data_IF_334365583178
#
_entry.id   IF_334365583178
#
_cell.length_a   1.000
_cell.length_b   1.000
_cell.length_c   1.000
_cell.angle_alpha   90.00
_cell.angle_beta   90.00
_cell.angle_gamma   90.00
#
_symmetry.space_group_name_H-M   'P 1'
#
loop_
_entity.id
_entity.type
_entity.pdbx_description
1 polymer ?
#
# COMPACT_ATOMS: atom_id res chain seq x y z
N UNK A 1 42.96 3.41 3.07
CA UNK A 1 44.44 3.82 4.00
C UNK A 1 44.07 5.73 4.14
N UNK A 2 44.07 6.37 5.55
CA UNK A 2 43.45 7.47 5.75
C UNK A 2 44.36 8.55 5.57
N UNK A 3 44.07 9.71 5.58
CA UNK A 3 44.79 10.75 6.90
C UNK A 3 43.67 11.28 7.34
N UNK A 4 44.33 11.25 8.73
CA UNK A 4 43.65 12.12 9.96
C UNK A 4 44.21 13.90 9.96
N UNK A 5 42.99 14.21 10.32
CA UNK A 5 43.35 15.58 11.03
C UNK A 5 42.42 16.16 11.77
N UNK A 6 42.31 16.11 13.23
CA UNK A 6 41.49 16.91 14.08
C UNK A 6 41.73 18.67 14.25
N UNK A 7 40.64 19.08 14.30
CA UNK A 7 40.41 20.64 14.70
C UNK A 7 40.05 20.89 16.47
N UNK A 8 40.57 20.65 16.81
CA UNK A 8 40.73 21.14 18.62
C UNK A 8 40.16 22.54 18.65
N UNK A 9 38.71 22.39 18.84
CA UNK A 9 38.78 24.02 19.28
C UNK A 9 37.43 24.14 20.23
N UNK A 10 37.16 23.85 21.27
CA UNK A 10 36.56 25.20 22.57
C UNK A 10 36.81 23.82 24.19
N UNK A 11 37.91 24.47 24.34
CA UNK A 11 38.16 24.40 26.00
C UNK A 11 37.75 25.49 26.75
N UNK A 12 36.88 25.72 27.94
CA UNK A 12 36.85 26.23 29.14
C UNK A 12 36.57 27.97 29.15
N UNK A 13 35.92 28.80 29.23
CA UNK A 13 35.34 29.32 30.73
C UNK A 13 34.44 29.41 31.92
N UNK A 14 35.50 28.35 32.94
CA UNK A 14 34.01 28.47 34.23
C UNK A 14 34.22 29.92 34.56
N UNK A 15 32.72 30.35 35.40
CA UNK A 15 32.65 31.55 36.25
C UNK A 15 31.21 31.08 36.80
N UNK A 16 31.58 31.38 37.92
CA UNK A 16 30.23 30.71 39.14
C UNK A 16 29.23 31.05 39.18
N UNK A 17 27.89 29.88 39.22
CA UNK A 17 26.51 30.18 40.14
C UNK A 17 26.58 31.66 41.35
N UNK A 18 25.15 32.18 41.28
CA UNK A 18 24.10 31.48 42.32
C UNK A 18 23.06 31.30 42.14
N UNK A 19 22.26 30.23 43.19
CA UNK A 19 21.33 29.84 43.07
C UNK A 19 19.83 31.07 43.40
N UNK A 20 19.06 30.10 42.86
CA UNK A 20 18.09 30.48 42.99
C UNK A 20 16.55 29.39 42.72
N UNK A 21 16.02 28.41 43.23
CA UNK A 21 15.28 27.54 43.14
C UNK A 21 13.82 28.50 43.06
N UNK A 22 13.17 27.59 42.28
CA UNK A 22 11.51 27.91 42.17
C UNK A 22 11.08 26.52 41.74
N UNK A 23 10.55 25.82 42.47
CA UNK A 23 9.64 24.47 42.47
C UNK A 23 9.17 24.71 41.91
N UNK A 24 8.27 24.48 40.43
CA UNK A 24 6.82 24.14 40.51
C UNK A 24 6.56 22.62 40.05
N UNK A 25 6.17 22.19 40.92
CA UNK A 25 5.08 20.93 40.85
C UNK A 25 4.07 20.87 39.68
N UNK A 26 4.39 19.92 39.21
CA UNK A 26 2.72 19.35 38.00
C UNK A 26 2.75 17.86 38.35
N UNK A 27 1.62 18.30 38.79
CA UNK A 27 0.71 16.86 39.56
C UNK A 27 0.55 15.47 38.30
N UNK A 28 0.82 14.65 38.90
CA UNK A 28 0.17 13.31 38.46
C UNK A 28 -0.90 13.24 38.83
N UNK A 29 -1.53 12.56 36.96
CA UNK A 29 -3.11 12.62 37.75
C UNK A 29 -3.40 10.78 37.48
N UNK A 30 -4.38 10.42 38.71
CA UNK A 30 -4.45 9.23 38.77
C UNK A 30 -5.35 8.45 38.28
N UNK A 31 -5.47 7.35 37.46
CA UNK A 31 -5.52 6.32 37.19
C UNK A 31 -6.47 6.02 38.02
N UNK A 32 -8.16 5.87 37.70
CA UNK A 32 -9.13 5.05 38.60
C UNK A 32 -8.85 3.67 38.25
N UNK A 33 -8.76 2.97 39.09
CA UNK A 33 -9.07 1.73 39.12
C UNK A 33 -10.50 1.16 39.43
N UNK A 34 -11.53 1.33 38.95
CA UNK A 34 -12.80 0.50 38.73
C UNK A 34 -12.85 -0.93 38.99
N UNK A 35 -12.96 -1.61 40.03
CA UNK A 35 -13.10 -2.49 40.42
C UNK A 35 -14.83 -3.46 40.60
N UNK A 36 -15.12 -4.28 39.71
CA UNK A 36 -16.67 -4.48 39.32
C UNK A 36 -16.16 -6.06 40.01
N UNK A 37 -16.50 -6.51 40.61
CA UNK A 37 -17.05 -8.48 40.97
C UNK A 37 -18.58 -8.75 40.63
N UNK A 38 -18.43 -9.48 39.77
CA UNK A 38 -19.26 -10.55 39.97
C UNK A 38 -19.01 -11.86 39.51
N UNK A 39 -19.00 -12.98 40.00
CA UNK A 39 -19.17 -14.27 40.12
C UNK A 39 -20.45 -15.26 39.89
N UNK A 40 -19.96 -16.34 39.77
CA UNK A 40 -21.34 -16.91 39.24
C UNK A 40 -21.77 -17.36 37.66
N UNK A 41 -21.62 -18.79 37.48
CA UNK A 41 -21.42 -19.55 37.21
C UNK A 41 -22.82 -20.44 36.46
N UNK A 42 -21.85 -21.26 35.56
CA UNK A 42 -22.94 -22.26 34.19
C UNK A 42 -21.92 -23.17 33.64
N UNK A 43 -21.47 -23.85 34.15
CA UNK A 43 -20.93 -24.96 32.85
C UNK A 43 -22.12 -25.61 32.13
N UNK A 44 -22.18 -26.18 31.16
CA UNK A 44 -22.69 -26.81 30.72
C UNK A 44 -22.08 -27.35 29.16
N UNK A 45 -21.42 -28.86 29.32
CA UNK A 45 -21.07 -29.87 28.42
C UNK A 45 -22.00 -29.59 26.99
N UNK A 46 -21.69 -29.58 26.11
CA UNK A 46 -21.84 -30.30 24.93
C UNK A 46 -21.48 -31.57 24.28
N UNK A 47 -21.75 -32.54 24.96
CA UNK A 47 -21.60 -33.82 24.05
C UNK A 47 -21.39 -34.06 22.98
N UNK A 48 -20.41 -34.39 21.98
CA UNK A 48 -20.45 -35.21 20.74
C UNK A 48 -20.79 -36.33 20.66
N UNK A 49 -22.31 -36.22 19.90
CA UNK A 49 -22.95 -37.49 18.90
C UNK A 49 -22.98 -37.52 17.17
N UNK A 50 -22.09 -38.27 17.13
CA UNK A 50 -21.67 -39.10 16.02
C UNK A 50 -22.44 -39.63 15.46
N UNK A 51 -23.40 -39.73 14.47
CA UNK A 51 -24.54 -40.39 13.52
C UNK A 51 -24.90 -40.32 12.08
N UNK A 52 -23.98 -40.65 11.15
CA UNK A 52 -24.55 -40.85 10.15
C UNK A 52 -23.50 -41.76 9.04
N UNK A 53 -23.79 -42.76 8.23
CA UNK A 53 -22.67 -43.85 7.45
C UNK A 53 -23.05 -43.46 6.39
N UNK A 54 -21.74 -43.72 5.15
CA UNK A 54 -21.96 -42.70 3.83
C UNK A 54 -22.82 -43.32 3.09
N UNK A 55 -23.16 -42.13 2.48
CA UNK A 55 -23.39 -42.68 0.71
C UNK A 55 -22.87 -42.50 -0.22
N UNK A 56 -22.80 -43.39 -1.12
CA UNK A 56 -21.63 -43.62 -2.33
C UNK A 56 -22.17 -43.07 -3.44
N UNK A 57 -21.32 -41.95 -3.94
CA UNK A 57 -20.97 -41.24 -5.24
C UNK A 57 -21.33 -42.01 -6.89
N UNK A 58 -22.37 -41.73 -7.38
CA UNK A 58 -22.25 -42.51 -8.67
C UNK A 58 -21.44 -41.80 -9.28
N UNK A 59 -20.98 -42.98 -10.36
CA UNK A 59 -19.98 -42.84 -11.67
C UNK A 59 -20.13 -41.69 -12.38
N UNK A 60 -18.80 -41.35 -13.32
CA UNK A 60 -18.96 -40.09 -14.08
C UNK A 60 -19.50 -40.88 -15.52
N UNK A 61 -20.04 -40.75 -15.98
CA UNK A 61 -20.48 -40.34 -17.45
C UNK A 61 -21.76 -39.72 -18.19
N UNK A 62 -21.10 -38.55 -18.41
CA UNK A 62 -21.39 -37.67 -19.97
C UNK A 62 -22.71 -37.46 -20.18
N UNK A 63 -23.34 -36.08 -20.25
CA UNK A 63 -23.72 -35.27 -20.38
C UNK A 63 -23.38 -34.01 -21.25
N UNK A 64 -23.50 -34.04 -22.63
CA UNK A 64 -24.21 -32.96 -23.24
C UNK A 64 -23.57 -31.58 -22.90
N UNK A 65 -22.79 -30.81 -24.01
CA UNK A 65 -22.59 -29.24 -24.24
C UNK A 65 -24.44 -28.51 -23.63
N UNK A 66 -24.15 -28.09 -22.54
CA UNK A 66 -25.15 -26.64 -22.34
C UNK A 66 -24.24 -25.44 -22.07
N UNK A 67 -24.50 -24.72 -23.47
CA UNK A 67 -24.00 -23.27 -23.45
C UNK A 67 -24.65 -22.85 -22.04
N UNK A 68 -23.86 -22.60 -21.32
CA UNK A 68 -24.01 -21.91 -19.46
C UNK A 68 -24.10 -20.12 -19.92
N UNK A 69 -25.17 -19.56 -20.72
CA UNK A 69 -25.98 -18.40 -20.59
C UNK A 69 -26.09 -17.97 -18.79
N UNK A 70 -24.91 -17.66 -18.12
CA UNK A 70 -25.20 -17.38 -17.53
C UNK A 70 -24.91 -15.86 -16.53
N UNK A 71 -26.26 -15.00 -17.42
CA UNK A 71 -26.05 -13.56 -16.95
C UNK A 71 -26.59 -13.62 -15.11
N UNK A 72 -25.67 -14.62 -14.53
CA UNK A 72 -25.94 -14.02 -13.12
C UNK A 72 -26.22 -12.45 -12.73
N UNK A 73 -26.28 -12.54 -10.86
CA UNK A 73 -26.55 -11.55 -10.70
C UNK A 73 -25.29 -10.48 -10.19
N UNK A 74 -24.88 -9.96 -11.13
CA UNK A 74 -23.57 -9.18 -10.54
C UNK A 74 -23.80 -7.80 -9.12
N UNK A 75 -23.31 -9.08 -8.42
CA UNK A 75 -23.21 -8.43 -7.01
C UNK A 75 -22.48 -7.20 -6.88
N UNK A 76 -21.73 -7.01 -8.14
CA UNK A 76 -20.95 -5.87 -7.81
C UNK A 76 -21.26 -4.95 -8.56
N UNK A 77 -21.00 -3.31 -8.32
CA UNK A 77 -21.70 -2.06 -9.05
C UNK A 77 -21.17 -2.17 -10.27
N UNK A 78 -21.74 -1.45 -11.49
CA UNK A 78 -21.57 -1.65 -12.71
C UNK A 78 -19.99 -0.66 -12.69
N UNK A 79 -18.98 -0.76 -13.88
CA UNK A 79 -18.07 -0.31 -13.64
C UNK A 79 -18.46 1.63 -14.18
N UNK A 80 -19.57 1.76 -14.97
CA UNK A 80 -19.86 3.22 -15.39
C UNK A 80 -20.74 3.70 -14.32
N UNK A 81 -21.64 3.33 -13.75
CA UNK A 81 -22.35 3.27 -12.11
C UNK A 81 -21.20 4.12 -11.39
N UNK A 82 -20.16 3.10 -11.20
CA UNK A 82 -18.87 3.28 -10.15
C UNK A 82 -17.97 5.17 -10.34
N UNK A 83 -18.13 5.17 -11.59
CA UNK A 83 -17.61 6.52 -12.55
C UNK A 83 -18.43 7.45 -12.19
N UNK A 84 -19.47 6.90 -12.67
CA UNK A 84 -20.31 8.48 -12.83
C UNK A 84 -20.72 8.88 -11.51
N UNK A 85 -20.88 7.76 -9.88
CA UNK A 85 -20.52 7.94 -8.96
C UNK A 85 -19.45 8.84 -7.78
N UNK A 86 -18.30 8.43 -8.41
CA UNK A 86 -17.11 9.33 -8.48
C UNK A 86 -16.98 10.66 -8.30
N UNK A 87 -17.52 10.40 -9.86
CA UNK A 87 -17.69 11.96 -10.72
C UNK A 87 -18.59 13.09 -9.54
N UNK A 88 -20.01 12.62 -9.44
CA UNK A 88 -20.99 13.22 -8.66
C UNK A 88 -20.43 13.41 -7.40
N UNK A 89 -19.88 12.77 -6.06
CA UNK A 89 -19.60 12.63 -5.14
C UNK A 89 -18.49 13.57 -4.50
N UNK A 90 -17.24 13.50 -5.44
CA UNK A 90 -15.91 13.81 -5.39
C UNK A 90 -16.27 15.69 -6.12
N UNK A 91 -16.98 15.89 -7.48
CA UNK A 91 -17.73 17.13 -8.00
C UNK A 91 -18.18 18.26 -7.03
N UNK A 92 -19.02 17.15 -6.13
CA UNK A 92 -19.98 18.13 -5.23
C UNK A 92 -18.88 18.31 -4.20
N UNK A 93 -17.61 17.61 -3.40
CA UNK A 93 -16.55 18.14 -2.83
C UNK A 93 -16.08 19.33 -3.08
N UNK A 94 -15.33 19.26 -4.34
CA UNK A 94 -14.46 19.85 -4.81
C UNK A 94 -14.72 21.27 -5.33
N UNK A 95 -15.84 21.68 -5.65
CA UNK A 95 -16.78 22.98 -6.00
C UNK A 95 -16.25 24.02 -5.59
N UNK A 96 -15.77 24.94 -6.04
CA UNK A 96 -15.62 25.20 -7.32
C UNK A 96 -14.78 24.68 -8.43
N UNK A 97 -13.63 24.01 -7.91
CA UNK A 97 -12.48 22.99 -8.75
C UNK A 97 -13.34 21.74 -9.31
N UNK A 98 -12.75 21.75 -10.70
CA UNK A 98 -12.90 20.95 -11.29
C UNK A 98 -12.61 19.44 -10.59
N UNK A 99 -13.09 18.03 -10.89
CA UNK A 99 -12.24 17.17 -10.19
C UNK A 99 -10.84 16.80 -11.23
N UNK A 100 -10.98 17.09 -12.79
CA UNK A 100 -9.59 16.83 -13.19
C UNK A 100 -8.69 18.07 -12.67
N UNK A 101 -8.50 18.90 -12.15
CA UNK A 101 -7.85 19.70 -11.55
C UNK A 101 -6.96 19.14 -10.56
N UNK A 102 -7.97 18.29 -9.75
CA UNK A 102 -7.62 18.23 -8.39
C UNK A 102 -6.99 16.86 -8.34
N UNK A 103 -7.75 15.53 -9.61
CA UNK A 103 -6.40 14.30 -9.92
C UNK A 103 -5.68 14.63 -10.70
N UNK A 104 -5.35 15.53 -11.29
CA UNK A 104 -3.86 16.00 -11.54
C UNK A 104 -2.74 16.45 -10.40
N UNK A 105 -3.49 17.40 -10.13
CA UNK A 105 -2.85 17.56 -8.96
C UNK A 105 -2.34 16.41 -7.83
N UNK A 106 -3.25 15.34 -7.95
CA UNK A 106 -2.88 14.17 -7.13
C UNK A 106 -1.71 13.63 -7.50
N UNK A 107 -1.49 13.62 -8.88
CA UNK A 107 -0.32 12.93 -9.77
C UNK A 107 0.81 13.71 -8.99
N UNK A 108 0.52 15.17 -10.10
CA UNK A 108 1.88 15.85 -9.76
C UNK A 108 2.22 16.37 -8.08
N UNK A 109 1.57 15.89 -6.88
CA UNK A 109 2.10 15.71 -5.59
C UNK A 109 2.55 14.86 -5.32
N UNK A 110 2.10 13.56 -6.01
CA UNK A 110 2.72 12.29 -5.90
C UNK A 110 4.41 12.52 -5.86
N UNK A 111 4.22 12.25 -7.37
CA UNK A 111 5.50 12.72 -8.46
C UNK A 111 6.36 13.60 -7.71
N UNK A 112 5.73 14.23 -7.17
CA UNK A 112 7.04 15.50 -6.68
C UNK A 112 7.80 15.37 -5.36
N UNK A 113 6.82 14.61 -4.55
CA UNK A 113 6.61 15.07 -2.97
C UNK A 113 7.14 13.15 -2.07
N UNK A 114 6.20 12.28 -3.03
CA UNK A 114 5.83 10.72 -2.44
C UNK A 114 6.75 9.97 -3.37
N UNK A 115 7.22 9.89 -4.85
CA UNK A 115 7.44 9.98 -5.19
C UNK A 115 9.39 9.29 -4.78
N UNK A 116 10.27 10.31 -4.64
CA UNK A 116 11.42 9.91 -3.66
C UNK A 116 11.51 9.11 -2.39
N UNK A 117 10.42 8.86 -1.53
CA UNK A 117 9.87 7.95 -0.47
C UNK A 117 9.22 6.31 -1.12
N UNK A 118 8.66 6.72 -1.95
CA UNK A 118 8.04 5.24 -2.61
C UNK A 118 7.87 4.98 -4.02
N UNK A 119 9.30 4.73 -4.78
CA UNK A 119 8.83 5.06 -6.56
C UNK A 119 8.46 3.73 -6.77
N UNK A 120 7.45 3.45 -6.47
CA UNK A 120 6.49 2.34 -7.27
C UNK A 120 5.62 2.38 -8.48
N UNK A 121 5.30 3.33 -8.96
CA UNK A 121 4.65 3.56 -10.20
C UNK A 121 5.56 4.11 -11.11
N UNK A 122 5.58 4.03 -12.46
CA UNK A 122 5.79 5.02 -13.82
C UNK A 122 5.17 5.82 -14.18
N UNK A 123 5.52 7.29 -14.20
CA UNK A 123 4.74 8.28 -13.81
C UNK A 123 3.75 8.50 -15.55
N UNK A 124 4.25 8.18 -16.52
CA UNK A 124 3.54 8.12 -17.60
C UNK A 124 2.49 7.29 -17.58
N UNK A 125 2.89 5.96 -17.41
CA UNK A 125 1.31 5.37 -16.92
C UNK A 125 0.66 5.86 -16.24
N UNK A 126 0.75 6.12 -14.75
CA UNK A 126 0.25 6.97 -13.83
C UNK A 126 -0.94 7.80 -14.59
N UNK A 127 -0.17 8.87 -15.01
CA UNK A 127 -0.94 10.02 -15.65
C UNK A 127 -2.09 9.94 -16.94
N UNK A 128 -1.51 9.10 -17.82
CA UNK A 128 -2.10 7.77 -19.06
C UNK A 128 -3.73 7.45 -17.96
N UNK A 129 -3.39 6.62 -16.59
CA UNK A 129 -4.47 6.33 -16.14
C UNK A 129 -5.10 7.05 -15.45
N UNK A 130 -4.79 8.46 -15.28
CA UNK A 130 -5.67 9.42 -14.34
C UNK A 130 -6.78 9.82 -15.59
N UNK A 131 -6.38 9.94 -16.52
CA UNK A 131 -7.01 10.37 -17.87
C UNK A 131 -8.32 9.81 -18.06
N UNK A 132 -8.27 8.72 -17.15
CA UNK A 132 -9.57 7.61 -17.50
C UNK A 132 -10.90 7.64 -15.81
N UNK A 133 -10.15 8.50 -15.04
CA UNK A 133 -11.16 9.41 -13.89
C UNK A 133 -11.85 10.66 -14.52
N UNK A 134 -11.09 11.31 -15.16
CA UNK A 134 -11.45 13.08 -15.66
C UNK A 134 -12.20 12.47 -17.02
N UNK A 135 -12.14 12.36 -17.85
CA UNK A 135 -12.62 11.99 -19.45
C UNK A 135 -12.42 13.25 -20.01
N UNK A 136 -11.33 13.68 -19.64
CA UNK A 136 -10.62 14.48 -20.44
C UNK A 136 -10.04 13.70 -21.49
N UNK A 137 -10.07 14.06 -23.05
CA UNK A 137 -9.47 13.94 -24.24
C UNK A 137 -9.58 12.07 -24.56
N UNK A 138 -10.54 11.28 -23.73
CA UNK A 138 -10.82 9.84 -23.70
C UNK A 138 -12.44 10.04 -23.89
N UNK A 139 -12.67 9.00 -25.05
CA UNK A 139 -14.03 8.40 -24.64
C UNK A 139 -14.80 8.31 -23.22
N UNK A 140 -15.98 8.30 -23.09
CA UNK A 140 -16.52 8.30 -21.50
C UNK A 140 -16.15 6.79 -21.39
N UNK A 141 -15.70 6.17 -20.02
CA UNK A 141 -15.17 5.49 -19.48
C UNK A 141 -16.33 4.69 -19.56
N UNK A 142 -17.45 4.68 -19.43
CA UNK A 142 -18.67 3.35 -20.27
C UNK A 142 -18.57 2.96 -21.59
N UNK A 143 -17.87 3.74 -22.72
CA UNK A 143 -18.37 3.31 -24.41
C UNK A 143 -16.77 2.64 -24.33
N UNK A 144 -15.34 2.83 -23.15
CA UNK A 144 -14.57 2.18 -23.52
C UNK A 144 -14.10 0.58 -22.86
N UNK A 145 -15.38 0.64 -21.84
CA UNK A 145 -15.85 -0.77 -21.10
C UNK A 145 -16.87 -1.46 -22.18
N UNK A 146 -17.49 -0.53 -22.72
CA UNK A 146 -18.29 -1.20 -23.52
C UNK A 146 -17.50 -1.71 -24.84
N UNK A 147 -16.86 -0.94 -25.13
CA UNK A 147 -15.78 -1.15 -26.66
C UNK A 147 -14.98 -2.49 -26.39
N UNK A 148 -14.78 -2.79 -25.45
CA UNK A 148 -13.72 -3.86 -25.09
C UNK A 148 -13.35 -4.95 -25.75
N UNK A 149 -12.50 -5.45 -26.93
CA UNK A 149 -12.64 -6.51 -27.53
C UNK A 149 -12.82 -7.99 -27.15
N UNK A 150 -12.14 -8.27 -25.38
CA UNK A 150 -12.16 -9.16 -24.94
C UNK A 150 -11.94 -8.47 -23.26
N UNK A 151 -11.93 -9.45 -22.37
CA UNK A 151 -11.78 -9.38 -21.02
C UNK A 151 -10.45 -8.54 -20.75
N UNK A 152 -9.93 -9.39 -21.14
CA UNK A 152 -8.27 -7.99 -20.61
C UNK A 152 -7.93 -7.16 -21.23
N UNK A 153 -8.81 -6.59 -22.38
CA UNK A 153 -8.47 -5.25 -22.38
C UNK A 153 -9.42 -4.66 -21.71
N UNK A 154 -10.50 -5.33 -20.96
CA UNK A 154 -11.22 -4.41 -19.86
C UNK A 154 -10.62 -4.49 -18.69
N UNK A 155 -10.07 -5.72 -18.35
CA UNK A 155 -8.99 -5.56 -17.05
C UNK A 155 -8.25 -4.58 -17.17
N UNK A 156 -7.67 -4.12 -18.34
CA UNK A 156 -6.69 -3.25 -18.30
C UNK A 156 -7.00 -1.44 -17.95
N UNK A 157 -8.43 -1.72 -18.36
CA UNK A 157 -9.34 -0.15 -18.15
C UNK A 157 -9.76 -0.01 -16.80
N UNK A 158 -10.15 -0.95 -16.31
CA UNK A 158 -10.28 -1.63 -14.84
C UNK A 158 -9.40 -1.41 -14.10
N UNK A 159 -8.08 -1.81 -13.81
CA UNK A 159 -6.97 -1.41 -13.34
C UNK A 159 -6.25 -0.33 -13.64
N UNK A 160 -6.15 0.07 -14.76
CA UNK A 160 -5.63 1.89 -14.69
C UNK A 160 -6.19 2.69 -14.10
N UNK A 161 -7.85 2.36 -13.90
CA UNK A 161 -8.89 3.50 -12.94
C UNK A 161 -8.99 3.25 -11.68
N UNK A 162 -8.67 1.73 -11.36
CA UNK A 162 -8.55 1.05 -9.69
C UNK A 162 -7.13 1.95 -9.70
N UNK A 163 -5.38 1.75 -10.20
CA UNK A 163 -4.60 2.03 -9.88
C UNK A 163 -4.89 4.30 -9.75
N UNK A 164 -5.46 4.89 -10.74
CA UNK A 164 -5.65 6.37 -10.70
C UNK A 164 -6.63 6.36 -9.35
N UNK A 165 -7.52 5.88 -9.01
CA UNK A 165 -8.64 6.30 -7.99
C UNK A 165 -7.48 6.11 -6.38
N UNK A 166 -6.54 4.85 -6.59
CA UNK A 166 -6.21 4.61 -5.41
C UNK A 166 -5.19 5.09 -5.15
N UNK A 167 -4.30 6.08 -6.18
CA UNK A 167 -3.38 7.26 -6.01
C UNK A 167 -4.01 8.21 -5.02
N UNK A 168 -5.09 8.87 -5.78
CA UNK A 168 -5.91 9.90 -5.49
C UNK A 168 -6.13 9.89 -4.08
N UNK A 169 -6.99 8.37 -3.31
CA UNK A 169 -7.34 8.07 -2.55
C UNK A 169 -6.20 8.42 -1.20
N UNK A 170 -5.17 7.98 -1.62
CA UNK A 170 -3.49 7.90 -0.65
C UNK A 170 -3.22 9.32 -0.83
N UNK A 171 -3.32 10.60 -1.66
CA UNK A 171 -3.12 11.66 -1.86
C UNK A 171 -3.63 12.87 -0.76
N UNK A 172 -4.95 12.50 -1.82
CA UNK A 172 -5.95 13.05 -0.50
C UNK A 172 -6.08 13.52 1.00
N UNK A 173 -5.69 11.79 0.95
CA UNK A 173 -5.43 12.00 2.94
C UNK A 173 -4.74 12.77 3.37
N UNK A 174 -3.42 13.42 2.74
CA UNK A 174 -2.31 14.08 2.98
C UNK A 174 -2.24 15.27 3.19
N UNK A 175 -2.70 15.71 2.15
CA UNK A 175 -2.57 16.81 0.98
C UNK A 175 -2.44 17.75 2.31
N UNK A 176 -1.81 19.08 2.31
CA UNK A 176 -1.86 19.97 2.72
C UNK A 176 -2.78 21.26 2.90
N UNK A 177 -3.28 21.41 2.11
CA UNK A 177 -3.72 22.50 0.91
C UNK A 177 -5.39 22.73 1.53
N UNK A 178 -5.91 21.37 1.80
CA UNK A 178 -7.59 21.31 2.31
C UNK A 178 -7.80 21.21 3.41
N UNK A 179 -8.77 21.59 4.23
CA UNK A 179 -9.49 21.55 5.48
C UNK A 179 -9.48 19.97 5.72
N UNK A 180 -9.04 18.95 6.89
CA UNK A 180 -9.33 17.81 7.06
C UNK A 180 -10.25 17.20 6.62
N UNK A 181 -11.48 17.59 7.22
CA UNK A 181 -12.78 16.82 6.96
C UNK A 181 -13.07 17.10 5.44
N UNK A 182 -12.70 17.91 5.16
CA UNK A 182 -12.69 17.55 3.29
C UNK A 182 -11.75 16.81 2.78
N UNK A 183 -10.67 16.66 2.83
CA UNK A 183 -9.72 15.72 2.84
C UNK A 183 -10.03 13.88 3.13
N UNK A 184 -10.46 13.29 4.26
CA UNK A 184 -10.61 12.81 4.50
C UNK A 184 -12.23 11.71 3.90
N UNK A 185 -13.60 12.38 3.31
CA UNK A 185 -14.45 12.85 2.41
C UNK A 185 -13.67 12.34 1.18
N UNK A 186 -13.20 13.12 0.29
CA UNK A 186 -12.59 13.02 -0.84
C UNK A 186 -11.49 11.71 -0.78
N UNK A 187 -10.74 11.44 0.13
CA UNK A 187 -9.93 10.18 0.31
C UNK A 187 -10.85 9.07 0.15
N UNK A 188 -12.23 9.03 1.12
CA UNK A 188 -13.10 7.67 1.21
C UNK A 188 -13.87 8.11 -0.31
N UNK A 189 -14.12 8.69 -1.27
CA UNK A 189 -14.71 8.74 -2.32
C UNK A 189 -13.81 8.09 -3.24
N UNK A 190 -12.64 8.58 -3.01
CA UNK A 190 -11.84 7.90 -4.21
C UNK A 190 -11.17 6.16 -4.12
N UNK A 191 -11.23 6.08 -2.88
CA UNK A 191 -11.22 4.94 -2.02
C UNK A 191 -12.28 3.93 -2.60
N UNK A 192 -13.66 4.52 -2.24
CA UNK A 192 -14.38 3.36 -2.55
C UNK A 192 -14.94 3.02 -3.91
N UNK A 193 -14.47 4.07 -4.88
CA UNK A 193 -14.42 3.87 -6.32
C UNK A 193 -13.06 3.23 -6.65
N UNK A 194 -11.97 3.11 -5.88
CA UNK A 194 -11.48 2.14 -6.17
C UNK A 194 -11.04 0.43 -6.04
N UNK A 195 -11.77 0.51 -4.86
CA UNK A 195 -12.09 -0.83 -4.17
C UNK A 195 -13.57 -1.54 -4.96
N UNK A 196 -14.32 -0.61 -5.47
CA UNK A 196 -15.55 -1.24 -6.68
C UNK A 196 -14.58 -1.88 -7.55
N UNK A 197 -14.07 -0.65 -8.08
CA UNK A 197 -13.35 -1.27 -9.31
C UNK A 197 -12.18 -2.67 -9.45
N UNK A 198 -11.64 -2.70 -8.14
CA UNK A 198 -10.77 -3.92 -7.68
C UNK A 198 -11.53 -4.83 -7.88
N UNK A 199 -13.06 -5.17 -7.09
CA UNK A 199 -13.73 -6.05 -7.09
C UNK A 199 -13.96 -6.73 -8.29
N UNK A 200 -14.37 -6.15 -9.17
CA UNK A 200 -14.56 -6.56 -10.49
C UNK A 200 -13.79 -7.78 -11.13
N UNK A 201 -12.38 -7.22 -11.14
CA UNK A 201 -11.18 -8.07 -11.46
C UNK A 201 -9.74 -8.67 -10.45
N UNK A 202 -10.77 -8.90 -9.19
CA UNK A 202 -9.86 -9.10 -8.15
C UNK A 202 -9.60 -10.97 -8.15
N UNK A 203 -10.18 -11.88 -8.66
CA UNK A 203 -9.84 -13.35 -8.73
C UNK A 203 -8.91 -12.93 -10.06
N UNK A 204 -8.90 -12.51 -11.27
CA UNK A 204 -7.92 -12.32 -12.47
C UNK A 204 -7.07 -11.72 -11.51
N UNK A 205 -6.68 -10.29 -11.27
CA UNK A 205 -5.96 -9.95 -10.54
C UNK A 205 -5.10 -11.27 -9.08
N UNK A 206 -5.64 -11.64 -8.68
CA UNK A 206 -4.91 -12.72 -7.78
C UNK A 206 -4.50 -13.66 -8.46
N UNK A 207 -4.52 -14.35 -9.58
CA UNK A 207 -4.24 -15.16 -10.34
C UNK A 207 -2.99 -14.79 -11.30
N UNK A 208 -2.86 -13.10 -11.07
CA UNK A 208 -1.92 -12.85 -12.48
C UNK A 208 -1.70 -11.54 -11.85
N UNK A 209 -1.41 -11.64 -10.99
CA UNK A 209 -0.81 -9.91 -10.09
C UNK A 209 0.67 -9.46 -10.91
N UNK A 210 0.54 -8.26 -10.67
CA UNK A 210 1.29 -7.27 -11.61
C UNK A 210 1.95 -6.22 -10.76
N UNK A 211 2.59 -5.22 -11.14
CA UNK A 211 3.31 -3.93 -10.40
C UNK A 211 1.76 -3.05 -9.59
N UNK A 212 0.74 -2.99 -10.36
CA UNK A 212 -0.13 -2.31 -10.09
C UNK A 212 -1.14 -3.07 -8.74
N UNK A 213 -0.98 -4.16 -8.89
CA UNK A 213 -1.24 -4.89 -7.53
C UNK A 213 -1.38 -4.55 -6.58
N UNK A 214 0.00 -4.59 -6.16
CA UNK A 214 0.49 -4.65 -5.17
C UNK A 214 0.44 -3.02 -4.64
N UNK A 215 0.47 -1.56 -5.73
CA UNK A 215 0.65 -0.49 -5.67
C UNK A 215 -0.61 -0.13 -5.15
N UNK A 216 -1.87 -0.35 -5.88
CA UNK A 216 -3.04 -0.16 -5.39
C UNK A 216 -3.26 -0.34 -3.91
N UNK A 217 -2.94 -1.63 -3.47
CA UNK A 217 -3.32 -2.09 -2.08
C UNK A 217 -2.50 -0.76 -0.82
N UNK A 218 -0.94 -0.99 -1.21
CA UNK A 218 0.12 -0.03 -0.37
C UNK A 218 -1.00 0.87 0.11
N UNK A 219 -1.30 2.13 -1.65
CA UNK A 219 -2.11 2.97 -1.24
C UNK A 219 -3.21 3.13 -0.74
N UNK A 220 -4.33 1.78 -1.06
CA UNK A 220 -5.39 1.30 0.07
C UNK A 220 -5.21 1.24 1.15
N UNK A 221 -3.78 0.77 1.71
CA UNK A 221 -3.60 1.17 2.71
C UNK A 221 -3.07 2.32 3.54
N UNK A 222 -2.25 3.08 2.97
CA UNK A 222 -1.24 4.70 3.20
C UNK A 222 -3.29 5.45 3.62
N UNK A 223 -3.97 5.64 2.51
CA UNK A 223 -5.51 5.86 2.45
C UNK A 223 -6.01 6.17 3.84
N UNK A 224 -6.07 4.43 3.93
CA UNK A 224 -7.03 4.03 5.40
C UNK A 224 -6.42 4.57 6.67
N UNK A 225 -5.21 4.48 6.49
CA UNK A 225 -4.22 4.98 7.60
C UNK A 225 -4.10 6.46 8.10
N UNK A 226 -3.99 6.96 6.86
CA UNK A 226 -4.05 8.76 7.10
C UNK A 226 -5.31 9.34 6.77
N UNK A 227 -6.55 8.67 6.71
CA UNK A 227 -7.97 9.07 6.87
C UNK A 227 -8.53 8.96 8.57
N UNK A 228 -8.59 7.39 8.71
CA UNK A 228 -9.09 7.18 9.72
C UNK A 228 -8.24 6.46 11.32
N UNK A 229 -6.94 6.58 11.12
CA UNK A 229 -5.99 5.95 12.07
C UNK A 229 -6.22 4.79 12.53
N UNK A 230 -7.28 3.82 11.80
CA UNK A 230 -8.04 2.44 12.01
C UNK A 230 -6.66 1.53 11.81
N UNK A 231 -5.99 1.12 12.31
CA UNK A 231 -4.48 0.42 11.65
C UNK A 231 -4.98 -1.15 11.65
N UNK A 232 -6.10 -1.55 12.03
CA UNK A 232 -6.54 -3.16 11.63
C UNK A 232 -6.56 -2.88 10.08
N UNK A 233 -7.58 -2.25 9.33
CA UNK A 233 -8.30 -2.49 8.02
C UNK A 233 -6.72 -1.85 7.27
N UNK A 234 -6.50 -0.30 7.90
CA UNK A 234 -5.13 -0.38 6.72
C UNK A 234 -4.32 -1.30 6.82
N UNK A 235 -3.98 -2.38 7.94
CA UNK A 235 -3.11 -3.47 7.46
C UNK A 235 -3.13 -4.62 7.12
N UNK A 236 -4.72 -4.72 6.67
CA UNK A 236 -5.05 -5.78 5.89
C UNK A 236 -4.48 -5.69 4.96
N UNK A 237 -5.07 -4.14 3.72
CA UNK A 237 -4.68 -4.50 2.40
C UNK A 237 -2.81 -4.08 2.40
N UNK A 238 -2.26 -4.10 3.39
CA UNK A 238 -0.80 -4.29 3.20
C UNK A 238 -0.27 -5.82 3.59
N UNK A 239 -0.73 -6.23 4.28
CA UNK A 239 -0.87 -8.10 4.67
C UNK A 239 -0.99 -8.79 3.17
N UNK A 240 -1.72 -8.23 2.76
CA UNK A 240 -2.55 -8.62 1.02
C UNK A 240 -1.45 -8.36 0.23
N UNK A 241 -0.60 -6.96 0.22
CA UNK A 241 0.60 -6.68 -0.99
C UNK A 241 1.19 -7.70 -0.54
N UNK A 242 1.69 -7.65 0.79
CA UNK A 242 2.99 -8.57 1.35
C UNK A 242 2.62 -9.72 1.16
N UNK A 243 1.52 -10.44 1.17
CA UNK A 243 0.92 -11.76 0.78
C UNK A 243 1.41 -12.14 -0.62
N UNK A 244 0.85 -11.38 -1.99
CA UNK A 244 1.00 -11.45 -3.11
C UNK A 244 2.61 -11.13 -3.57
N UNK A 245 3.58 -10.29 -3.02
CA UNK A 245 5.17 -10.14 -3.13
C UNK A 245 5.60 -11.62 -2.82
N UNK A 246 5.12 -12.30 -1.44
CA UNK A 246 5.42 -13.26 -1.31
C UNK A 246 5.25 -14.35 -2.57
N UNK A 247 3.74 -14.22 -2.70
CA UNK A 247 3.55 -15.33 -3.73
C UNK A 247 4.65 -15.31 -5.25
N UNK A 248 4.49 -14.03 -5.66
CA UNK A 248 5.22 -13.76 -6.59
C UNK A 248 7.03 -13.85 -6.78
N UNK A 249 7.33 -13.91 -5.50
CA UNK A 249 8.47 -14.67 -5.21
C UNK A 249 9.57 -13.36 -5.38
N UNK A 250 9.03 -12.01 -5.23
CA UNK A 250 9.66 -10.60 -5.56
C UNK A 250 11.21 -10.86 -4.39
N UNK A 251 11.47 -11.72 -3.72
CA UNK A 251 12.30 -11.73 -2.95
C UNK A 251 14.02 -12.36 -3.41
N UNK A 252 13.23 -12.92 -5.07
CA UNK A 252 14.34 -13.41 -5.92
C UNK A 252 14.33 -12.74 -7.08
N UNK A 253 15.93 -12.47 -7.35
CA UNK A 253 15.82 -11.62 -8.65
C UNK A 253 15.54 -12.14 -10.08
N UNK A 254 16.00 -13.44 -10.06
CA UNK A 254 15.44 -13.86 -10.92
C UNK A 254 13.89 -14.09 -11.40
N UNK A 255 13.13 -13.94 -9.97
CA UNK A 255 11.81 -14.11 -10.39
C UNK A 255 11.31 -12.95 -10.57
N UNK A 256 12.00 -11.48 -10.41
CA UNK A 256 11.47 -10.27 -10.67
C UNK A 256 11.94 -9.64 -11.94
N UNK A 257 12.91 -10.58 -12.85
CA UNK A 257 13.32 -10.62 -14.47
C UNK A 257 12.64 -11.31 -14.89
N UNK A 258 11.55 -12.17 -14.65
CA UNK A 258 10.56 -12.91 -15.54
C UNK A 258 9.61 -11.70 -15.92
N UNK A 259 9.20 -10.43 -15.24
CA UNK A 259 8.09 -9.72 -15.32
C UNK A 259 8.87 -8.67 -16.88
N UNK A 260 7.55 -7.84 -16.98
CA UNK A 260 8.06 -6.96 -18.36
C UNK A 260 8.85 -5.99 -17.86
N UNK A 261 10.23 -5.62 -18.33
CA UNK A 261 11.10 -4.47 -18.28
C UNK A 261 10.89 -3.33 -17.71
N UNK A 262 9.34 -2.98 -17.85
CA UNK A 262 9.13 -1.21 -17.25
C UNK A 262 8.31 -2.01 -15.77
N UNK A 263 8.09 -2.61 -15.83
CA UNK A 263 7.77 -3.05 -14.34
C UNK A 263 8.50 -3.82 -13.03
N UNK A 264 9.51 -4.16 -13.69
CA UNK A 264 10.92 -4.36 -13.24
C UNK A 264 10.87 -3.82 -11.76
N UNK A 265 11.30 -2.24 -12.11
CA UNK A 265 11.74 -1.07 -10.88
C UNK A 265 10.61 -1.15 -10.20
N UNK A 266 9.34 -0.84 -10.48
CA UNK A 266 7.97 -0.82 -9.50
C UNK A 266 7.93 -2.28 -8.53
N UNK A 267 7.95 -3.18 -9.14
CA UNK A 267 8.20 -4.47 -8.25
C UNK A 267 9.24 -4.60 -6.95
N UNK A 268 10.43 -4.44 -7.68
CA UNK A 268 11.81 -3.99 -6.53
C UNK A 268 11.36 -3.12 -5.33
N UNK A 269 10.93 -1.96 -6.02
CA UNK A 269 10.96 -1.11 -5.17
C UNK A 269 9.34 -1.43 -3.79
N UNK A 270 8.53 -1.87 -4.64
CA UNK A 270 7.41 -2.37 -3.76
C UNK A 270 7.60 -3.01 -2.97
N UNK A 271 8.38 -4.37 -3.43
CA UNK A 271 9.02 -5.78 -2.26
C UNK A 271 9.74 -4.89 -1.49
N UNK A 272 10.64 -4.32 -1.55
CA UNK A 272 11.77 -3.36 -0.59
C UNK A 272 10.95 -2.76 0.72
N UNK A 273 9.86 -1.94 0.19
CA UNK A 273 8.95 -0.98 1.09
C UNK A 273 8.06 -2.09 2.43
N UNK A 274 7.24 -3.04 1.59
CA UNK A 274 6.92 -3.98 2.12
C UNK A 274 7.89 -5.11 3.13
N UNK A 275 8.67 -5.41 2.99
CA UNK A 275 9.66 -6.26 3.67
C UNK A 275 9.97 -5.19 4.42
N UNK A 276 10.13 -4.18 4.57
CA UNK A 276 10.78 -2.98 5.50
C UNK A 276 9.56 -3.05 6.52
N UNK A 277 8.47 -2.87 6.15
CA UNK A 277 7.38 -2.71 7.01
C UNK A 277 7.37 -3.72 7.75
N UNK A 278 6.72 -4.97 7.23
CA UNK A 278 6.67 -6.36 7.83
C UNK A 278 7.90 -6.45 8.76
N UNK A 279 9.46 -6.33 8.63
CA UNK A 279 10.24 -6.52 9.48
C UNK A 279 10.07 -5.44 10.64
N UNK A 280 10.02 -4.37 10.21
CA UNK A 280 9.75 -3.30 11.32
C UNK A 280 8.38 -3.83 12.21
N UNK A 281 7.10 -3.91 12.02
CA UNK A 281 6.27 -4.22 12.60
C UNK A 281 6.37 -5.92 13.26
N UNK A 282 7.49 -6.43 13.08
CA UNK A 282 7.47 -7.89 13.90
C UNK A 282 8.78 -7.29 15.01
N UNK A 283 9.26 -6.50 14.54
CA UNK A 283 10.43 -6.19 15.99
C UNK A 283 9.66 -5.59 16.84
N UNK A 284 8.45 -4.71 16.22
CA UNK A 284 7.90 -3.70 17.65
C UNK A 284 6.56 -4.41 18.18
N UNK A 285 6.59 -5.83 17.75
CA UNK A 285 5.87 -6.84 17.95
C UNK A 285 4.25 -6.22 17.95
N UNK A 286 3.89 -5.97 16.89
CA UNK A 286 2.99 -4.97 16.82
C UNK A 286 2.05 -5.94 15.27
N UNK A 287 2.34 -7.23 15.04
CA UNK A 287 1.93 -8.12 14.19
C UNK A 287 2.84 -9.31 13.92
N UNK A 288 2.38 -10.26 13.38
CA UNK A 288 3.14 -11.46 12.78
C UNK A 288 3.44 -10.66 11.43
N UNK A 289 5.14 -11.70 11.08
CA UNK A 289 5.44 -11.50 9.92
C UNK A 289 4.67 -12.03 9.30
N UNK A 290 4.78 -11.61 7.46
CA UNK A 290 4.53 -12.16 6.14
C UNK A 290 6.04 -12.63 5.41
N UNK A 291 6.63 -11.62 5.19
CA UNK A 291 7.65 -11.52 4.53
C UNK A 291 9.45 -11.98 5.38
N UNK A 292 8.98 -13.09 6.17
CA UNK A 292 10.16 -13.73 7.04
C UNK A 292 10.69 -14.49 5.92
N UNK A 293 11.96 -14.60 6.54
CA UNK A 293 13.03 -14.87 5.73
C UNK A 293 13.13 -16.54 5.34
N UNK A 294 12.97 -16.88 6.74
CA UNK A 294 12.40 -18.54 7.30
C UNK A 294 11.45 -19.24 6.27
N UNK A 295 11.02 -18.70 5.68
CA UNK A 295 9.42 -18.68 4.89
C UNK A 295 9.72 -18.79 3.40
N UNK A 296 10.88 -18.37 2.79
CA UNK A 296 11.20 -18.13 1.57
C UNK A 296 11.11 -19.70 0.84
N UNK A 297 11.11 -19.74 0.01
CA UNK A 297 11.21 -20.85 -0.80
C UNK A 297 12.65 -21.18 -1.71
N UNK A 298 12.96 -20.06 -1.73
CA UNK A 298 14.38 -19.66 -2.32
C UNK A 298 15.34 -18.61 -1.57
N UNK A 299 16.85 -18.45 -1.92
CA UNK A 299 17.51 -17.51 -1.45
C UNK A 299 16.57 -16.13 -1.51
N UNK A 300 16.94 -15.29 -0.42
CA UNK A 300 17.10 -13.91 -0.60
C UNK A 300 17.77 -13.30 -1.64
N UNK A 301 17.75 -12.92 -2.75
CA UNK A 301 18.81 -12.81 -3.86
C UNK A 301 18.50 -10.95 -4.60
N UNK A 302 16.84 -10.50 -4.16
CA UNK A 302 16.86 -9.50 -4.51
C UNK A 302 17.84 -8.24 -4.47
N UNK A 303 17.92 -7.94 -5.66
CA UNK A 303 19.12 -6.52 -5.41
C UNK A 303 18.75 -5.66 -5.14
N UNK A 304 19.55 -4.41 -4.88
CA UNK A 304 18.81 -2.66 -4.31
C UNK A 304 18.76 -2.12 -5.79
N UNK A 305 19.15 -2.25 -6.65
CA UNK A 305 19.31 -1.61 -7.94
C UNK A 305 19.06 -3.00 -8.81
N UNK A 306 18.46 -2.73 -9.80
CA UNK A 306 18.25 -3.38 -10.76
C UNK A 306 19.69 -3.36 -12.31
N UNK A 307 19.76 -3.96 -12.88
CA UNK A 307 20.51 -3.95 -14.20
C UNK A 307 20.04 -3.11 -15.03
N UNK A 308 18.84 -2.86 -15.21
CA UNK A 308 18.17 -1.90 -16.59
C UNK A 308 18.45 -0.69 -15.82
N UNK A 309 18.38 0.44 -17.29
CA UNK A 309 18.00 1.53 -17.18
C UNK A 309 16.77 1.90 -17.19
N UNK A 310 15.73 1.36 -16.76
CA UNK A 310 14.21 1.43 -16.76
C UNK A 310 13.98 2.51 -15.43
N UNK A 311 14.06 4.01 -15.90
CA UNK A 311 12.75 5.21 -15.43
C UNK A 311 11.48 4.60 -15.37
N UNK A 312 11.46 4.89 -14.14
CA UNK A 312 9.74 5.23 -13.27
C UNK A 312 9.47 6.36 -13.53
N UNK A 313 10.19 7.68 -13.65
CA UNK A 313 9.84 8.96 -13.83
C UNK A 313 9.85 9.01 -14.97
N UNK A 314 8.92 10.52 -16.08
CA UNK A 314 9.03 10.64 -17.42
C UNK A 314 10.70 11.60 -17.58
N UNK A 315 11.42 11.22 -18.58
CA UNK A 315 12.57 12.02 -18.41
C UNK A 315 12.62 12.49 -19.41
N UNK A 316 11.15 12.93 -20.29
CA UNK A 316 11.17 14.09 -20.91
C UNK A 316 10.80 15.68 -20.39
N UNK A 317 10.51 14.91 -18.87
CA UNK A 317 9.97 16.35 -18.09
C UNK A 317 10.75 17.41 -17.46
N UNK A 318 10.76 18.90 -18.10
CA UNK A 318 12.16 19.37 -17.50
C UNK A 318 12.23 19.21 -15.89
N UNK A 319 11.68 18.36 -15.24
CA UNK A 319 11.15 18.63 -14.16
C UNK A 319 12.58 17.36 -13.32
N UNK A 320 12.29 16.54 -14.07
CA UNK A 320 13.03 14.91 -14.33
C UNK A 320 14.06 15.03 -14.55
N UNK A 321 14.73 16.45 -15.63
CA UNK A 321 16.13 16.54 -15.95
C UNK A 321 17.36 15.94 -14.75
N UNK A 322 18.75 15.61 -15.64
CA UNK A 322 19.76 15.82 -14.88
C UNK A 322 19.75 14.19 -13.85
N UNK A 323 19.34 13.40 -14.35
CA UNK A 323 19.83 12.27 -13.33
C UNK A 323 18.75 12.55 -12.48
N UNK A 324 17.64 12.58 -11.97
CA UNK A 324 16.49 12.91 -11.22
C UNK A 324 16.43 11.84 -10.48
N UNK A 325 15.71 10.82 -10.90
CA UNK A 325 15.32 9.69 -10.50
C UNK A 325 16.54 8.51 -10.11
N UNK A 326 17.90 8.63 -10.71
CA UNK A 326 18.69 8.05 -9.98
C UNK A 326 19.25 8.43 -8.67
N UNK A 327 19.51 10.34 -8.61
CA UNK A 327 19.51 10.60 -6.93
C UNK A 327 18.73 10.31 -5.89
N UNK A 328 16.95 10.69 -6.30
CA UNK A 328 16.38 10.34 -5.70
C UNK A 328 16.42 8.29 -5.09
N UNK A 329 16.67 7.31 -5.83
CA UNK A 329 16.79 6.11 -5.81
C UNK A 329 17.88 5.94 -4.52
N UNK A 330 19.27 6.85 -4.86
CA UNK A 330 19.97 6.65 -4.01
C UNK A 330 19.47 6.89 -2.05
N UNK A 331 18.59 8.12 -2.29
CA UNK A 331 18.15 8.52 -1.34
C UNK A 331 16.89 7.62 -0.67
N UNK A 332 16.48 7.08 -1.18
CA UNK A 332 15.21 5.57 -0.93
C UNK A 332 16.04 4.28 -0.63
N UNK A 333 17.37 4.07 -1.24
CA UNK A 333 17.95 2.69 -0.55
C UNK A 333 18.61 3.40 0.76
N UNK A 334 19.29 4.59 0.63
CA UNK A 334 19.59 5.03 2.21
C UNK A 334 18.86 4.88 2.86
N UNK A 335 17.59 5.55 3.29
CA UNK A 335 16.05 5.17 3.82
C UNK A 335 16.65 4.27 3.79
N UNK A 336 15.88 2.96 3.30
CA UNK A 336 16.22 1.51 3.50
C UNK A 336 17.08 0.97 4.70
N UNK A 337 17.86 0.95 4.13
CA UNK A 337 19.14 0.58 5.05
C UNK A 337 19.19 0.77 6.41
N UNK A 338 18.99 2.37 6.84
CA UNK A 338 18.95 2.99 7.97
C UNK A 338 17.63 2.45 8.60
N UNK A 339 16.20 2.19 8.12
CA UNK A 339 15.50 1.49 8.86
C UNK A 339 15.71 -0.06 9.11
N UNK A 340 16.38 -0.56 8.03
CA UNK A 340 16.29 -1.89 8.70
C UNK A 340 17.40 -2.19 9.51
N UNK A 341 18.42 -1.36 9.77
CA UNK A 341 19.72 -1.74 10.46
C UNK A 341 19.19 -0.93 12.24
N UNK A 342 17.89 -0.47 12.02
CA UNK A 342 17.56 0.17 13.53
C UNK A 342 16.65 -1.15 13.81
N UNK A 343 15.63 -1.65 12.63
CA UNK A 343 15.13 -2.72 13.05
C UNK A 343 15.86 -4.23 13.42
N UNK A 344 16.79 -4.60 12.77
CA UNK A 344 17.93 -5.58 13.49
C UNK A 344 18.83 -5.36 14.61
N UNK A 345 18.97 -3.88 15.09
CA UNK A 345 19.18 -2.97 16.50
C UNK A 345 18.30 -3.85 17.06
N UNK A 346 16.92 -3.26 16.97
CA UNK A 346 16.03 -3.65 18.05
C UNK A 346 15.55 -5.18 17.63
N UNK A 347 15.62 -5.93 17.16
CA UNK A 347 15.13 -7.47 17.31
C UNK A 347 16.84 -8.22 17.88
N UNK A 348 17.70 -7.69 18.20
CA UNK A 348 18.75 -7.80 18.96
C UNK A 348 18.89 -7.48 20.53
N UNK A 349 17.99 -6.81 20.35
CA UNK A 349 18.17 -6.17 21.91
C UNK A 349 17.06 -6.41 22.95
N UNK A 350 15.66 -7.03 22.08
CA UNK A 350 14.49 -7.82 22.58
C UNK A 350 14.52 -9.10 22.50
N UNK A 351 15.66 -9.81 21.71
CA UNK A 351 15.41 -11.54 21.78
C UNK A 351 16.74 -11.57 22.73
N UNK A 352 17.57 -10.66 23.65
CA UNK A 352 18.84 -10.90 24.33
C UNK A 352 17.92 -10.68 26.02
N UNK A 353 16.68 -10.71 26.02
CA UNK A 353 15.85 -10.30 27.44
C UNK A 353 14.93 -12.00 28.08
N UNK A 354 15.26 -12.86 26.76
CA UNK A 354 15.07 -14.20 27.20
C UNK A 354 16.04 -15.26 27.44
N UNK A 355 17.03 -14.90 27.97
CA UNK A 355 18.59 -15.40 28.11
C UNK A 355 19.14 -15.31 29.87
N UNK A 356 18.72 -14.62 30.58
CA UNK A 356 18.43 -14.45 31.89
C UNK A 356 17.63 -15.23 33.09
#
# INVERSE_FOLDING_TARGET
MPPAHACNACKRRKVSHPSTRRSQSVRSIPIDSGQDDHTLGGTTDYTFQSSASPQSLPPPGAESARRDSCHGLDFYPDPAHVHSTLQATAGALLSPEPIADAVRKCVDFFVQYQFPNTPVVHEPTLRAAALLITAENVPPFASLISSASDFHQQVSYLRKFTLATALCASVMSVLPDRPPSQRVLLAASFLSASRAMLRRYEEHDLEHPDSTSLVIRMWHSAAMQNSTGKVGTSYHYHAEAAYLAQRMRLYNEMSVQEHPKLEVPSLRASFWLLYLADKTSAVLQSRPPILNEQFFKREFTLLENGHDDNFLLDPSGKVNENSLESRLLVGFHLKRRIWAAAANLLDDTCNKKFLV
#
